data_IF_547600488398
#
_entry.id   IF_547600488398
#
_cell.length_a   1.000
_cell.length_b   1.000
_cell.length_c   1.000
_cell.angle_alpha   90.00
_cell.angle_beta   90.00
_cell.angle_gamma   90.00
#
_symmetry.space_group_name_H-M   'P 1'
#
loop_
_entity.id
_entity.type
_entity.pdbx_description
1 polymer ?
#
# COMPACT_ATOMS: atom_id res chain seq x y z
N UNK A 1 -15.09 1.55 -3.45
CA UNK A 1 -14.60 0.20 -3.34
C UNK A 1 -13.44 -0.11 -2.85
N UNK A 2 -13.28 -0.59 -1.22
CA UNK A 2 -12.16 -0.80 -0.66
C UNK A 2 -11.66 -2.29 -1.12
N UNK A 3 -10.99 -2.72 -2.70
CA UNK A 3 -10.56 -4.07 -2.96
C UNK A 3 -9.66 -4.46 -2.14
N UNK A 4 -9.20 -5.50 -1.73
CA UNK A 4 -8.17 -5.67 -0.97
C UNK A 4 -7.70 -6.94 -2.04
N UNK A 5 -6.11 -6.22 -2.79
CA UNK A 5 -5.52 -6.92 -3.33
C UNK A 5 -4.38 -8.07 -2.57
N UNK A 6 -4.43 -9.64 -2.64
CA UNK A 6 -3.41 -9.90 -2.54
C UNK A 6 -2.53 -10.33 -3.31
N UNK A 7 -1.26 -10.24 -2.98
CA UNK A 7 -0.43 -10.37 -4.02
C UNK A 7 0.34 -11.32 -2.67
N UNK A 8 1.32 -12.69 -3.94
CA UNK A 8 1.64 -13.63 -3.34
C UNK A 8 3.35 -14.07 -3.08
N UNK A 9 4.23 -13.71 -2.32
CA UNK A 9 5.92 -13.52 -2.46
C UNK A 9 6.16 -14.93 -1.99
N UNK A 10 7.12 -15.50 -3.11
CA UNK A 10 7.34 -17.40 -3.60
C UNK A 10 8.04 -17.68 -2.65
N UNK A 11 8.69 -19.12 -1.85
CA UNK A 11 9.58 -19.23 -1.41
C UNK A 11 9.87 -21.26 -1.89
N UNK A 12 10.59 -21.63 -1.94
CA UNK A 12 11.04 -22.93 -1.62
C UNK A 12 11.27 -23.41 -0.42
N UNK A 13 10.48 -23.92 0.26
CA UNK A 13 10.68 -24.37 1.95
C UNK A 13 11.33 -25.72 2.30
N UNK A 14 11.27 -26.90 1.05
CA UNK A 14 12.73 -27.49 1.09
C UNK A 14 12.50 -28.74 -0.42
N UNK A 15 13.61 -29.55 -0.45
CA UNK A 15 13.18 -30.19 -2.03
C UNK A 15 13.49 -31.95 -1.08
N UNK A 16 12.73 -32.83 -1.54
CA UNK A 16 12.98 -34.03 -1.11
C UNK A 16 12.97 -34.94 -2.50
N UNK A 17 13.93 -35.55 -2.42
CA UNK A 17 13.63 -36.69 -3.70
C UNK A 17 12.64 -37.76 -3.16
N UNK A 18 11.53 -37.68 -4.18
CA UNK A 18 10.63 -39.14 -3.84
C UNK A 18 10.71 -40.50 -4.71
N UNK A 19 11.40 -40.44 -5.57
CA UNK A 19 12.04 -41.11 -6.61
C UNK A 19 12.90 -41.13 -7.97
N UNK A 20 13.68 -41.55 -8.61
CA UNK A 20 14.52 -41.05 -10.18
C UNK A 20 13.72 -40.64 -10.54
N UNK A 21 14.09 -38.84 -11.10
CA UNK A 21 13.38 -38.16 -11.81
C UNK A 21 12.07 -37.20 -11.14
N UNK A 22 12.05 -37.65 -9.89
CA UNK A 22 10.97 -36.73 -9.05
C UNK A 22 10.97 -35.79 -7.77
N UNK A 23 11.13 -34.83 -7.83
CA UNK A 23 11.28 -33.96 -6.79
C UNK A 23 9.99 -33.08 -5.83
N UNK A 24 9.66 -33.84 -4.75
CA UNK A 24 8.98 -32.63 -3.62
C UNK A 24 9.32 -31.54 -3.76
N UNK A 25 8.90 -30.61 -3.92
CA UNK A 25 8.81 -28.91 -3.92
C UNK A 25 7.91 -28.56 -2.90
N UNK A 26 8.51 -28.34 -1.53
CA UNK A 26 7.18 -27.43 -0.68
C UNK A 26 7.36 -25.90 -1.13
N UNK A 27 6.11 -25.58 -1.55
CA UNK A 27 5.79 -23.74 -1.73
C UNK A 27 5.49 -23.31 -1.32
N UNK A 28 5.43 -22.71 -0.64
CA UNK A 28 4.67 -21.88 0.14
C UNK A 28 4.60 -20.65 -0.13
N UNK A 29 3.61 -19.80 -0.29
CA UNK A 29 3.78 -18.18 -0.10
C UNK A 29 3.23 -17.94 0.82
N UNK A 30 3.85 -16.88 1.40
CA UNK A 30 2.84 -15.89 1.88
C UNK A 30 2.34 -14.84 1.73
N UNK A 31 0.80 -15.20 2.04
CA UNK A 31 -0.09 -13.65 1.94
C UNK A 31 0.44 -12.34 1.85
N UNK A 32 0.66 -11.55 1.11
CA UNK A 32 1.01 -9.80 1.28
C UNK A 32 -0.51 -9.43 1.27
N UNK A 33 -1.18 -9.22 2.37
CA UNK A 33 -2.16 -8.19 1.77
C UNK A 33 -2.05 -6.55 2.07
N UNK A 34 -2.63 -5.59 0.77
CA UNK A 34 -2.46 -4.53 0.80
C UNK A 34 -3.49 -3.52 1.14
N UNK A 35 -3.88 -2.80 2.26
CA UNK A 35 -5.19 -1.45 2.28
C UNK A 35 -4.39 -0.31 1.99
N UNK A 36 -5.48 0.25 1.47
CA UNK A 36 -5.02 2.03 1.26
C UNK A 36 -6.25 2.62 2.89
N UNK A 37 -5.60 3.51 3.20
CA UNK A 37 -6.20 4.20 3.96
C UNK A 37 -8.11 4.55 3.38
N UNK A 38 -8.71 4.59 4.80
CA UNK A 38 -10.27 4.91 4.46
C UNK A 38 -10.34 6.55 3.59
N UNK A 39 -11.55 6.71 2.95
CA UNK A 39 -11.38 8.46 2.00
C UNK A 39 -11.56 9.05 3.04
N UNK A 40 -10.67 10.59 2.66
CA UNK A 40 -10.70 11.64 3.32
C UNK A 40 -11.18 13.20 2.72
N UNK A 41 -11.50 14.14 3.14
CA UNK A 41 -11.63 15.14 2.68
C UNK A 41 -11.09 15.43 1.09
N UNK A 42 -9.68 15.28 1.33
CA UNK A 42 -9.08 15.74 -0.01
C UNK A 42 -9.00 14.88 -0.95
N UNK A 43 -9.66 13.83 -0.77
CA UNK A 43 -9.85 12.75 -1.64
C UNK A 43 -11.23 12.77 -2.30
N UNK A 44 -12.01 13.21 -1.35
CA UNK A 44 -13.56 13.75 -2.20
C UNK A 44 -13.43 14.61 -3.02
N UNK A 45 -12.45 15.40 -2.37
CA UNK A 45 -11.88 17.05 -3.44
C UNK A 45 -11.44 17.11 -4.46
N UNK A 46 -10.73 15.86 -4.91
CA UNK A 46 -10.24 15.90 -5.55
C UNK A 46 -8.40 16.76 -5.29
N UNK A 47 -8.27 16.58 -4.16
CA UNK A 47 -6.80 17.67 -4.03
C UNK A 47 -5.40 16.44 -3.57
N UNK A 48 -4.37 17.09 -4.41
CA UNK A 48 -3.36 15.78 -4.67
C UNK A 48 -2.89 15.83 -3.05
N UNK A 49 -2.77 14.40 -2.41
CA UNK A 49 -2.72 14.36 -1.14
C UNK A 49 -1.42 13.92 -0.38
N UNK A 50 -0.67 14.31 0.35
CA UNK A 50 1.11 13.37 0.05
C UNK A 50 0.82 12.96 1.80
N UNK A 51 1.87 13.90 2.50
CA UNK A 51 2.59 13.70 3.71
C UNK A 51 1.50 14.78 4.55
N UNK A 52 0.83 15.89 4.49
CA UNK A 52 0.23 16.19 5.13
C UNK A 52 -1.07 15.36 5.74
N UNK A 53 -1.15 15.40 6.92
CA UNK A 53 -2.13 14.89 8.12
C UNK A 53 -3.84 15.48 7.56
N UNK A 54 -4.17 14.63 7.11
CA UNK A 54 -6.04 15.04 6.72
C UNK A 54 -6.83 13.58 7.30
N UNK A 55 -7.68 13.91 8.78
CA UNK A 55 -8.67 13.27 9.22
C UNK A 55 -9.21 12.02 8.08
N UNK A 56 -9.54 11.34 8.71
CA UNK A 56 -10.61 10.41 7.81
C UNK A 56 -12.26 11.18 7.90
N UNK A 57 -12.81 11.29 6.98
CA UNK A 57 -14.27 11.31 6.90
C UNK A 57 -15.30 9.96 7.11
N UNK A 58 -16.42 10.39 7.46
CA UNK A 58 -17.61 9.22 7.35
C UNK A 58 -17.38 8.11 6.75
N UNK A 59 -17.59 8.89 5.33
CA UNK A 59 -17.02 7.51 4.31
C UNK A 59 -16.04 6.60 4.89
N UNK A 60 -15.31 7.12 4.95
CA UNK A 60 -13.57 6.37 5.92
C UNK A 60 -13.66 5.65 6.85
N UNK A 61 -14.07 6.28 7.87
CA UNK A 61 -14.84 5.25 9.07
C UNK A 61 -16.05 4.40 8.72
N UNK A 62 -17.21 4.36 7.45
CA UNK A 62 -17.57 3.30 7.02
C UNK A 62 -17.14 2.36 6.43
N UNK A 63 -16.01 2.64 5.47
CA UNK A 63 -14.75 1.79 4.53
C UNK A 63 -14.19 1.06 5.76
N UNK A 64 -13.63 1.60 6.75
CA UNK A 64 -13.17 1.02 7.67
C UNK A 64 -13.56 -0.42 8.27
N UNK A 65 -14.68 0.24 8.66
CA UNK A 65 -15.57 -0.63 10.02
C UNK A 65 -16.49 -1.65 8.16
N UNK A 66 -16.38 -1.61 7.40
CA UNK A 66 -16.90 -2.57 6.60
C UNK A 66 -16.09 -3.65 6.35
N UNK A 67 -14.54 -3.11 6.36
CA UNK A 67 -13.20 -3.85 6.02
C UNK A 67 -13.04 -4.85 7.48
N UNK A 68 -13.37 -3.96 8.63
CA UNK A 68 -12.96 -5.05 9.46
C UNK A 68 -13.99 -6.03 9.66
N UNK A 69 -15.39 -5.90 9.35
CA UNK A 69 -16.40 -7.38 9.27
C UNK A 69 -16.05 -8.21 8.26
N UNK A 70 -15.08 -7.66 7.18
CA UNK A 70 -14.89 -8.76 5.58
C UNK A 70 -13.84 -9.62 6.67
N UNK A 71 -12.86 -8.76 7.21
CA UNK A 71 -11.60 -9.46 7.84
C UNK A 71 -12.04 -11.15 8.64
N UNK A 72 -13.11 -10.34 9.75
CA UNK A 72 -13.47 -11.09 10.75
C UNK A 72 -14.46 -12.06 9.59
N UNK A 73 -15.34 -12.36 8.92
CA UNK A 73 -16.33 -13.11 8.21
C UNK A 73 -15.15 -14.13 7.59
N UNK A 74 -14.05 -13.85 7.20
CA UNK A 74 -12.93 -14.56 6.27
C UNK A 74 -12.00 -15.36 7.38
N UNK A 75 -12.50 -14.84 8.76
CA UNK A 75 -11.51 -15.40 9.66
C UNK A 75 -9.50 -15.39 9.13
N UNK A 76 -9.48 -14.10 8.75
CA UNK A 76 -8.24 -13.93 8.27
C UNK A 76 -7.65 -13.38 9.42
N UNK A 77 -6.24 -14.01 10.05
CA UNK A 77 -5.09 -13.23 10.78
C UNK A 77 -4.15 -12.92 9.82
N UNK A 78 -3.20 -12.10 10.70
CA UNK A 78 -2.10 -11.61 10.37
C UNK A 78 -0.88 -12.00 11.53
N UNK A 79 0.46 -12.49 10.74
CA UNK A 79 1.09 -12.74 11.42
C UNK A 79 2.32 -11.56 11.97
N UNK A 80 1.90 -10.59 11.11
CA UNK A 80 2.61 -9.11 11.37
C UNK A 80 1.78 -8.08 10.36
N UNK A 81 1.43 -6.95 11.02
CA UNK A 81 0.96 -5.92 10.32
C UNK A 81 2.27 -4.50 10.51
N UNK A 82 2.14 -3.66 9.25
CA UNK A 82 3.22 -2.70 8.82
C UNK A 82 2.16 -1.51 8.47
N UNK A 83 2.49 -0.19 9.54
CA UNK A 83 1.31 0.53 8.63
C UNK A 83 2.33 2.14 8.70
N UNK A 84 1.64 3.03 7.67
CA UNK A 84 2.53 4.27 7.51
C UNK A 84 1.96 4.89 8.94
N UNK A 85 2.80 5.83 8.99
CA UNK A 85 2.65 6.75 10.38
C UNK A 85 1.46 7.97 10.30
N UNK A 86 1.10 8.08 8.99
CA UNK A 86 0.24 9.33 8.89
C UNK A 86 -0.72 8.67 9.61
N UNK A 87 -1.68 9.70 10.09
CA UNK A 87 -3.37 9.13 11.13
C UNK A 87 -3.94 8.93 10.26
N UNK A 88 -4.16 8.94 9.02
CA UNK A 88 -5.43 8.41 8.35
C UNK A 88 -4.80 6.74 7.99
N UNK A 89 -3.76 6.58 8.15
CA UNK A 89 -3.89 4.79 7.48
C UNK A 89 -3.65 4.43 9.55
N UNK A 90 -3.22 5.23 10.19
CA UNK A 90 -2.99 4.46 11.80
C UNK A 90 -4.52 4.38 12.28
N UNK A 91 -5.58 5.35 11.67
CA UNK A 91 -6.45 5.28 12.25
C UNK A 91 -7.73 3.77 11.58
N UNK A 92 -7.55 4.03 10.04
CA UNK A 92 -7.85 2.93 9.52
C UNK A 92 -7.32 1.48 10.50
N UNK A 93 -5.92 1.42 10.45
CA UNK A 93 -5.83 0.45 10.81
C UNK A 93 -6.54 -0.05 12.53
N UNK A 94 -6.03 1.06 13.29
CA UNK A 94 -7.26 0.55 14.40
C UNK A 94 -8.41 0.23 14.37
N UNK A 95 -8.89 0.81 13.84
CA UNK A 95 -10.64 0.40 13.04
C UNK A 95 -10.93 -0.96 12.22
N UNK A 96 -9.72 -1.66 11.73
CA UNK A 96 -9.72 -2.63 10.68
C UNK A 96 -9.44 -3.65 12.09
N UNK A 97 -8.12 -3.58 12.49
CA UNK A 97 -7.46 -4.33 14.31
C UNK A 97 -8.76 -4.27 15.59
N UNK A 98 -9.62 -3.18 15.23
CA UNK A 98 -10.44 -3.68 16.71
C UNK A 98 -10.66 -5.13 16.81
N UNK A 99 -10.55 -5.76 18.56
CA UNK A 99 -10.43 -6.57 19.09
C UNK A 99 -9.42 -8.02 18.64
N UNK A 100 -8.67 -7.60 17.84
CA UNK A 100 -7.35 -8.25 17.35
C UNK A 100 -6.48 -8.08 18.50
N UNK A 101 -5.22 -8.86 18.67
CA UNK A 101 -4.44 -8.98 19.62
C UNK A 101 -3.06 -8.68 18.78
N UNK A 102 -3.09 -8.05 17.70
CA UNK A 102 -1.69 -7.73 16.49
C UNK A 102 -1.44 -6.52 16.86
N UNK A 103 -0.04 -6.51 17.18
CA UNK A 103 0.61 -5.04 17.57
C UNK A 103 0.64 -4.53 16.09
N UNK A 104 1.36 -3.41 15.76
CA UNK A 104 0.92 -1.81 14.48
C UNK A 104 2.23 -1.94 14.82
N UNK A 105 3.30 -2.36 13.54
CA UNK A 105 4.60 -1.78 13.44
C UNK A 105 4.20 -0.09 12.35
N UNK A 106 4.76 0.72 12.87
CA UNK A 106 4.72 1.97 12.29
C UNK A 106 6.14 1.98 11.57
N UNK A 107 6.10 1.97 10.29
CA UNK A 107 6.98 2.25 9.27
C UNK A 107 7.04 3.45 8.17
N UNK A 108 8.27 4.45 8.59
CA UNK A 108 8.30 5.69 7.41
C UNK A 108 8.42 5.46 6.03
N UNK A 109 8.77 4.06 5.51
CA UNK A 109 8.88 3.68 4.43
C UNK A 109 7.47 3.94 3.67
N UNK A 110 6.82 3.80 4.61
CA UNK A 110 5.17 3.54 4.08
C UNK A 110 4.40 4.68 3.98
N UNK A 111 5.19 6.01 4.61
CA UNK A 111 4.49 7.67 4.16
C UNK A 111 3.84 7.75 2.51
N UNK A 112 3.18 8.50 2.33
CA UNK A 112 2.71 8.59 0.78
C UNK A 112 3.97 9.08 0.23
N UNK A 113 3.96 9.01 -1.14
CA UNK A 113 4.85 9.98 -2.11
C UNK A 113 4.52 11.37 -1.93
N UNK A 114 6.16 12.18 -1.55
CA UNK A 114 5.86 13.49 -1.60
C UNK A 114 5.42 14.15 -2.95
N UNK A 115 4.29 14.67 -2.87
CA UNK A 115 3.87 15.28 -4.65
C UNK A 115 4.81 16.89 -4.29
N UNK A 116 5.26 17.59 -3.48
CA UNK A 116 5.93 18.57 -3.36
C UNK A 116 4.98 19.82 -3.75
N UNK A 117 5.66 20.69 -4.54
CA UNK A 117 4.79 21.58 -4.98
C UNK A 117 3.18 21.36 -5.27
N UNK A 118 2.84 20.16 -5.71
CA UNK A 118 0.78 19.67 -5.83
C UNK A 118 0.50 19.05 -4.76
N UNK A 119 1.41 18.80 -3.36
CA UNK A 119 0.49 18.63 -2.45
C UNK A 119 -0.61 20.12 -1.86
N UNK A 120 -1.67 19.43 -1.88
CA UNK A 120 -3.15 20.10 -1.29
C UNK A 120 -3.35 21.07 -2.42
N UNK A 121 -3.04 20.87 -3.71
CA UNK A 121 -3.34 21.72 -4.77
C UNK A 121 -4.71 20.79 -5.14
N UNK A 122 -6.02 21.28 -5.77
CA UNK A 122 -7.49 20.67 -6.36
C UNK A 122 -6.15 20.52 -7.54
N UNK A 123 -6.61 19.14 -8.15
CA UNK A 123 -6.50 18.15 -9.49
C UNK A 123 -7.31 19.23 -10.72
N UNK A 124 -7.91 20.03 -10.71
CA UNK A 124 -8.53 20.84 -11.39
C UNK A 124 -7.47 22.09 -11.85
N UNK A 125 -7.03 22.54 -10.78
CA UNK A 125 -6.25 24.38 -10.81
C UNK A 125 -5.12 23.51 -11.59
N UNK A 126 -4.27 22.45 -10.94
CA UNK A 126 -2.86 22.47 -11.64
C UNK A 126 -3.31 22.23 -13.09
N UNK A 127 -4.20 21.28 -13.57
CA UNK A 127 -5.11 20.92 -14.73
C UNK A 127 -4.91 22.46 -15.89
N UNK A 128 -5.57 22.94 -14.77
CA UNK A 128 -6.10 24.75 -15.70
C UNK A 128 -4.59 25.21 -15.59
N UNK A 129 -3.86 25.24 -14.69
CA UNK A 129 -2.26 26.27 -15.04
C UNK A 129 -1.33 25.51 -15.79
N UNK A 130 -1.51 24.46 -15.46
CA UNK A 130 -0.09 23.62 -16.48
C UNK A 130 -0.60 23.03 -18.05
N UNK A 131 -1.95 23.17 -18.40
CA UNK A 131 -3.08 22.48 -19.78
C UNK A 131 -1.98 21.03 -19.83
N UNK A 132 -1.71 20.52 -21.28
CA UNK A 132 -1.03 19.51 -21.53
C UNK A 132 0.17 18.73 -20.92
N UNK A 133 0.69 19.33 -19.78
CA UNK A 133 1.92 19.29 -19.50
C UNK A 133 1.37 18.62 -17.68
N UNK A 134 0.54 18.94 -17.45
CA UNK A 134 -0.27 18.41 -16.14
C UNK A 134 -0.69 16.79 -16.68
N UNK A 135 -1.30 16.62 -17.81
CA UNK A 135 -2.09 15.49 -18.05
C UNK A 135 -0.81 14.02 -18.98
N UNK A 136 0.33 14.98 -19.25
CA UNK A 136 1.45 14.08 -19.44
C UNK A 136 2.22 13.90 -18.61
N UNK A 137 2.36 14.69 -17.50
CA UNK A 137 3.22 14.25 -16.11
C UNK A 137 1.76 13.07 -15.05
N UNK A 138 0.46 13.25 -15.41
CA UNK A 138 -0.47 12.06 -15.18
C UNK A 138 -0.13 11.04 -15.32
N UNK A 139 0.26 10.55 -16.94
CA UNK A 139 0.12 9.53 -17.56
C UNK A 139 1.86 9.11 -17.20
N UNK A 140 2.80 9.42 -16.33
CA UNK A 140 3.97 9.16 -15.92
C UNK A 140 3.73 7.93 -14.65
N UNK A 141 2.45 8.66 -13.94
CA UNK A 141 2.33 7.67 -12.84
C UNK A 141 3.14 7.83 -11.44
N UNK A 142 3.42 8.99 -11.79
CA UNK A 142 4.48 9.52 -10.85
C UNK A 142 5.95 9.26 -11.25
N UNK A 143 6.29 8.53 -12.58
CA UNK A 143 7.26 7.76 -13.01
C UNK A 143 8.60 9.63 -12.90
N UNK A 144 7.50 10.47 -13.40
CA UNK A 144 7.94 11.98 -13.14
C UNK A 144 7.76 12.57 -11.73
N UNK A 145 8.53 12.98 -11.44
CA UNK A 145 7.96 13.47 -10.04
C UNK A 145 7.47 14.83 -9.73
N UNK A 146 6.42 15.08 -9.21
CA UNK A 146 5.88 16.60 -9.33
C UNK A 146 7.43 17.36 -8.47
N UNK A 147 7.05 18.42 -9.10
CA UNK A 147 8.32 19.45 -8.28
C UNK A 147 8.50 19.64 -7.15
N UNK A 148 9.79 19.73 -6.46
CA UNK A 148 10.20 19.54 -4.90
C UNK A 148 9.70 17.91 -4.36
N UNK A 149 9.10 16.80 -4.96
CA UNK A 149 8.28 15.78 -4.51
C UNK A 149 9.14 14.63 -4.97
N UNK A 150 8.92 13.21 -4.55
CA UNK A 150 9.18 11.82 -5.30
C UNK A 150 8.58 11.35 -6.16
N UNK A 151 9.54 10.40 -6.87
CA UNK A 151 9.36 9.90 -7.94
C UNK A 151 8.59 8.50 -7.21
N UNK A 152 8.10 7.50 -8.56
CA UNK A 152 7.63 6.50 -8.00
C UNK A 152 9.14 5.00 -7.81
N UNK A 153 10.14 5.43 -8.37
CA UNK A 153 10.89 4.85 -8.09
C UNK A 153 12.49 4.91 -6.52
N UNK A 154 11.69 6.56 -6.25
CA UNK A 154 12.05 6.73 -4.68
C UNK A 154 11.93 6.24 -3.74
N UNK A 155 10.10 5.89 -4.04
CA UNK A 155 9.30 4.93 -3.28
C UNK A 155 9.54 3.97 -3.13
N UNK A 156 9.85 2.90 -4.14
CA UNK A 156 10.11 1.60 -4.79
C UNK A 156 11.73 1.42 -3.63
N UNK A 157 12.36 2.13 -4.02
CA UNK A 157 13.72 2.31 -3.22
C UNK A 157 13.61 2.37 -1.86
N UNK A 158 12.50 3.62 -1.16
CA UNK A 158 12.73 3.13 0.19
C UNK A 158 11.67 1.82 0.84
N UNK A 159 10.85 1.26 -0.29
CA UNK A 159 10.26 0.15 0.54
C UNK A 159 10.91 -0.71 0.60
N UNK A 160 11.79 -1.05 0.10
CA UNK A 160 12.59 -2.42 -0.74
C UNK A 160 13.16 -3.15 0.68
N UNK A 161 13.65 -2.67 1.71
CA UNK A 161 13.91 -3.04 3.25
C UNK A 161 12.62 -3.59 3.63
N UNK A 162 11.61 -2.72 3.62
CA UNK A 162 10.08 -3.26 4.07
C UNK A 162 9.91 -4.71 3.49
N UNK A 163 9.76 -4.81 2.48
CA UNK A 163 9.44 -5.74 1.03
C UNK A 163 10.52 -7.64 1.83
N UNK A 164 12.16 -6.70 1.79
CA UNK A 164 12.58 -7.97 2.34
C UNK A 164 12.15 -8.08 3.62
N UNK A 165 11.92 -7.81 4.53
CA UNK A 165 12.31 -7.85 5.73
C UNK A 165 10.65 -8.98 6.24
N UNK A 166 9.66 -9.01 4.75
CA UNK A 166 8.53 -9.75 5.06
C UNK A 166 8.79 -10.69 4.60
N UNK A 167 9.58 -11.12 3.22
CA UNK A 167 10.15 -12.32 2.32
C UNK A 167 9.99 -13.70 3.04
N UNK A 168 10.92 -13.41 4.26
CA UNK A 168 10.69 -14.94 5.03
C UNK A 168 9.82 -15.08 6.20
N UNK A 169 8.98 -14.23 6.14
CA UNK A 169 7.09 -14.74 7.09
C UNK A 169 6.85 -15.79 6.78
N UNK A 170 6.20 -16.53 7.39
CA UNK A 170 5.44 -18.07 7.23
C UNK A 170 3.91 -17.84 7.19
N UNK A 171 3.39 -16.62 8.31
CA UNK A 171 2.11 -15.73 7.67
C UNK A 171 1.86 -15.05 7.27
N UNK A 172 0.00 -14.63 6.96
CA UNK A 172 -0.41 -13.42 5.96
C UNK A 172 0.34 -12.54 6.78
N UNK A 173 0.60 -11.34 5.66
CA UNK A 173 1.04 -9.94 6.15
C UNK A 173 0.33 -8.68 6.07
N UNK A 174 -0.53 -8.01 6.29
CA UNK A 174 -0.79 -6.44 6.14
C UNK A 174 -0.32 -5.42 6.41
N UNK A 175 -0.21 -4.86 5.27
CA UNK A 175 0.62 -3.51 4.97
C UNK A 175 -0.58 -2.58 5.19
N UNK A 176 -0.59 -1.34 5.72
CA UNK A 176 -2.02 -0.56 5.55
C UNK A 176 -1.11 1.12 5.11
N UNK A 177 -1.17 1.25 4.02
CA UNK A 177 -0.17 2.53 3.62
C UNK A 177 -1.70 3.43 2.63
N UNK A 178 -0.98 4.14 1.51
CA UNK A 178 -1.30 4.86 0.44
C UNK A 178 -1.05 4.41 -1.04
N UNK A 179 -2.01 5.56 -1.68
CA UNK A 179 -2.06 4.97 -3.61
C UNK A 179 -0.96 5.07 -4.14
N UNK A 180 0.15 5.80 -4.07
CA UNK A 180 1.84 5.70 -4.48
C UNK A 180 2.28 4.81 -3.59
N UNK A 181 2.47 4.78 -2.62
CA UNK A 181 2.97 3.30 -1.86
C UNK A 181 2.34 2.45 -2.39
N UNK A 182 1.56 1.88 -2.75
CA UNK A 182 0.92 0.47 -3.24
C UNK A 182 0.84 -0.05 -4.82
N UNK A 183 1.27 1.83 -5.52
CA UNK A 183 1.89 1.63 -6.76
C UNK A 183 3.21 1.08 -6.97
N UNK A 184 4.16 1.45 -5.73
CA UNK A 184 5.10 1.60 -6.03
C UNK A 184 5.44 -0.48 -5.72
N UNK A 185 4.78 -0.50 -4.16
CA UNK A 185 5.01 -1.99 -4.53
C UNK A 185 4.54 -3.03 -5.29
N UNK A 186 3.23 -2.52 -5.91
CA UNK A 186 3.04 -3.52 -6.87
C UNK A 186 3.69 -3.66 -8.06
N UNK A 187 4.75 -2.56 -8.58
CA UNK A 187 5.86 -2.71 -9.32
C UNK A 187 7.08 -3.34 -9.26
N UNK A 188 7.43 -3.11 -7.91
CA UNK A 188 8.29 -3.86 -7.22
C UNK A 188 8.67 -5.58 -7.61
N UNK A 189 7.07 -5.52 -6.89
CA UNK A 189 6.66 -7.46 -6.89
C UNK A 189 6.27 -8.00 -8.39
N UNK A 190 5.62 -7.03 -9.27
CA UNK A 190 5.98 -7.84 -10.26
C UNK A 190 6.79 -7.64 -11.45
N UNK A 191 8.02 -6.43 -11.02
CA UNK A 191 8.95 -5.95 -12.27
C UNK A 191 8.54 -5.23 -13.30
N UNK A 192 7.34 -4.41 -12.91
CA UNK A 192 6.38 -3.79 -13.95
C UNK A 192 5.99 -2.29 -13.45
N UNK A 193 6.70 -1.50 -13.97
CA UNK A 193 6.45 0.27 -13.39
C UNK A 193 5.08 0.62 -14.61
N UNK A 194 5.22 -0.15 -15.65
CA UNK A 194 3.95 0.26 -16.31
C UNK A 194 2.20 0.24 -16.05
N UNK A 195 2.26 -0.07 -14.97
CA UNK A 195 0.78 -0.46 -14.09
C UNK A 195 0.12 1.02 -13.81
#
# INVERSE_FOLDING_TARGET
TTSILGISITKTLSSTWVTEGLHLLHYRAMPLYLTRHGQTDWNLQRRWQSRTDTPLNDTGYRQAGAMQRELRQRNLTFSRVICSPLNRAQETTRIILDGSTNTVETNEALLEINLGDYEGRFEADLREEMGPAYDEWRKTRHREAAPGGESIYDVATRICPVLESVRNETGAVLIVAHGGVHMAIKAELSQCFSV
#
